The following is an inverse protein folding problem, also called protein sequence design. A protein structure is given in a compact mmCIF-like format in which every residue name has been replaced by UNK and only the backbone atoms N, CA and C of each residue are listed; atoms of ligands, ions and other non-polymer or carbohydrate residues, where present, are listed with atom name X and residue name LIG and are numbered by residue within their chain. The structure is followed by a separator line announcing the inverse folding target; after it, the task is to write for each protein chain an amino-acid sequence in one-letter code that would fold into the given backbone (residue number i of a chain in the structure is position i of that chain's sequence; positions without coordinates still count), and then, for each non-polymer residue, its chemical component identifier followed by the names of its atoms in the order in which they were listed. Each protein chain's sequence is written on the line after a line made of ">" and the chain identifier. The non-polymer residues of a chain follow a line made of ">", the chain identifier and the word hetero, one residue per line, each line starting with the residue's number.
data_IF_030434378814
#
_entry.id   IF_030434378814
#
_cell.length_a   1.000
_cell.length_b   1.000
_cell.length_c   1.000
_cell.angle_alpha   90.00
_cell.angle_beta   90.00
_cell.angle_gamma   90.00
#
_symmetry.space_group_name_H-M   'P 1'
#
loop_
_entity.id
_entity.type
_entity.pdbx_description
1 polymer ?
#
# COMPACT_ATOMS: atom_id res chain seq x y z
N UNK A 1 18.87 -15.24 96.95
CA UNK A 1 18.47 -13.85 97.95
C UNK A 1 18.48 -13.09 96.84
N UNK A 2 17.06 -12.24 96.79
CA UNK A 2 16.77 -10.53 96.64
C UNK A 2 17.67 -10.33 95.08
N UNK A 3 17.13 -9.65 93.94
CA UNK A 3 15.35 -8.92 94.24
C UNK A 3 15.26 -8.25 93.11
N UNK A 4 13.74 -8.42 92.51
CA UNK A 4 13.55 -7.63 91.87
C UNK A 4 13.70 -6.40 90.98
N UNK A 5 13.27 -6.34 89.69
CA UNK A 5 13.25 -4.68 89.38
C UNK A 5 12.60 -4.83 88.15
N UNK A 6 11.55 -3.78 88.63
CA UNK A 6 10.46 -4.00 87.29
C UNK A 6 10.70 -3.48 86.30
N UNK A 7 10.80 -3.59 85.50
CA UNK A 7 10.42 -2.86 83.90
C UNK A 7 9.08 -2.60 83.45
N UNK A 8 8.47 -1.86 83.71
CA UNK A 8 7.35 -0.82 83.06
C UNK A 8 7.07 -1.52 81.48
N UNK A 9 6.05 -2.38 80.70
CA UNK A 9 6.04 -2.21 78.97
C UNK A 9 4.65 -1.12 78.67
N UNK A 10 4.88 -0.34 78.30
CA UNK A 10 4.81 0.89 77.40
C UNK A 10 4.38 -0.32 76.20
N UNK A 11 2.68 -0.34 76.23
CA UNK A 11 1.89 -0.80 75.44
C UNK A 11 1.98 0.12 73.91
N UNK A 12 3.12 0.19 73.03
CA UNK A 12 2.74 0.89 72.09
C UNK A 12 1.36 0.30 71.01
N UNK A 13 0.55 1.58 71.33
CA UNK A 13 -0.75 1.12 69.98
C UNK A 13 -0.34 1.48 68.82
N UNK A 14 -0.11 0.47 68.25
CA UNK A 14 0.18 0.31 66.80
C UNK A 14 -1.28 1.20 65.60
N UNK A 15 -1.22 2.14 65.69
CA UNK A 15 -2.23 2.92 64.75
C UNK A 15 -1.94 2.33 63.36
N UNK A 16 -3.05 1.00 62.81
CA UNK A 16 -3.20 1.11 61.28
C UNK A 16 -3.54 2.49 60.79
N UNK A 17 -2.70 2.93 59.41
CA UNK A 17 -3.83 4.07 58.92
C UNK A 17 -4.45 3.10 58.15
N UNK A 18 -5.54 3.21 57.88
CA UNK A 18 -6.34 2.56 56.36
C UNK A 18 -6.30 3.83 55.68
N UNK A 19 -4.92 3.65 54.47
CA UNK A 19 -4.84 4.29 53.72
C UNK A 19 -6.01 3.72 51.93
N UNK A 20 -6.77 4.37 52.18
CA UNK A 20 -7.86 4.23 51.22
C UNK A 20 -7.09 4.79 50.05
N UNK A 21 -6.56 3.59 49.37
CA UNK A 21 -5.82 4.04 47.98
C UNK A 21 -7.00 4.51 46.77
N UNK A 22 -7.49 5.91 46.56
CA UNK A 22 -8.37 6.50 45.81
C UNK A 22 -7.68 6.65 44.64
N UNK A 23 -8.13 5.15 44.15
CA UNK A 23 -7.58 5.33 42.40
C UNK A 23 -8.15 6.09 41.24
N UNK A 24 -7.73 7.37 41.95
CA UNK A 24 -7.86 8.86 40.85
C UNK A 24 -7.96 8.09 39.23
N UNK A 25 -9.20 7.70 38.83
CA UNK A 25 -8.96 7.27 36.67
C UNK A 25 -8.58 8.83 36.54
N UNK A 26 -7.87 9.22 36.46
CA UNK A 26 -7.23 10.06 34.99
C UNK A 26 -7.82 9.87 33.97
N UNK A 27 -9.41 10.01 33.80
CA UNK A 27 -10.12 10.28 32.81
C UNK A 27 -9.28 11.95 31.78
N UNK A 28 -8.37 11.47 31.60
CA UNK A 28 -7.72 12.74 30.69
C UNK A 28 -9.09 13.15 29.80
N UNK A 29 -8.91 14.31 29.92
CA UNK A 29 -10.03 15.57 29.00
C UNK A 29 -10.04 14.73 27.67
N UNK A 30 -10.80 14.35 26.84
CA UNK A 30 -10.44 14.23 25.58
C UNK A 30 -10.82 15.63 24.97
N UNK A 31 -9.60 16.54 24.52
CA UNK A 31 -9.45 17.38 24.20
C UNK A 31 -10.16 17.29 22.32
N UNK A 32 -11.03 18.34 22.28
CA UNK A 32 -11.22 18.08 20.77
C UNK A 32 -9.70 17.63 20.03
N UNK A 33 -9.83 17.03 19.21
CA UNK A 33 -8.63 17.48 18.08
C UNK A 33 -8.94 18.20 16.96
N UNK A 34 -7.92 18.72 16.62
CA UNK A 34 -8.13 19.80 15.52
C UNK A 34 -8.07 18.91 14.19
N UNK A 35 -8.87 19.24 13.34
CA UNK A 35 -9.38 18.11 12.39
C UNK A 35 -8.36 18.49 11.45
N UNK A 36 -7.38 19.52 11.38
CA UNK A 36 -5.69 19.45 10.53
C UNK A 36 -5.00 18.79 10.82
N UNK A 37 -5.20 18.06 12.13
CA UNK A 37 -4.35 16.83 12.23
C UNK A 37 -4.59 15.55 12.01
N UNK A 38 -5.57 15.45 10.78
CA UNK A 38 -6.09 14.38 10.65
C UNK A 38 -5.90 14.39 8.64
N UNK A 39 -6.03 15.64 8.48
CA UNK A 39 -5.48 16.57 6.78
C UNK A 39 -4.16 16.01 5.98
N UNK A 40 -4.28 15.37 4.99
CA UNK A 40 -3.35 15.24 4.60
C UNK A 40 -3.07 13.59 3.91
N UNK A 41 -2.30 13.19 2.86
CA UNK A 41 -1.97 11.80 2.82
C UNK A 41 -0.87 10.88 3.85
N UNK A 42 -1.99 9.64 4.06
CA UNK A 42 -1.19 8.28 4.82
C UNK A 42 -1.20 6.97 4.55
N UNK A 43 0.03 6.55 5.15
CA UNK A 43 0.18 5.44 4.82
C UNK A 43 -0.22 4.69 5.92
N UNK A 44 -1.36 3.59 5.27
CA UNK A 44 -2.26 3.07 6.76
C UNK A 44 -1.42 1.53 6.68
N UNK A 45 -1.72 1.16 7.91
CA UNK A 45 -1.37 -0.39 8.11
C UNK A 45 -3.08 -0.98 8.33
N UNK A 46 -3.07 -1.82 8.04
CA UNK A 46 -4.82 -2.88 8.33
C UNK A 46 -4.13 -3.89 9.45
N UNK A 47 -4.65 -4.03 10.44
CA UNK A 47 -4.31 -5.36 11.28
C UNK A 47 -5.62 -5.86 11.62
N UNK A 48 -6.08 -7.06 10.90
CA UNK A 48 -7.13 -7.83 11.25
C UNK A 48 -6.96 -8.73 12.19
N UNK A 49 -8.01 -9.15 12.82
CA UNK A 49 -7.69 -10.39 13.81
C UNK A 49 -6.82 -11.47 13.90
N UNK A 50 -6.83 -11.76 12.49
CA UNK A 50 -5.98 -13.15 12.17
C UNK A 50 -4.40 -12.62 12.06
N UNK A 51 -4.28 -11.32 12.54
CA UNK A 51 -2.75 -11.18 13.09
C UNK A 51 -2.04 -10.59 11.77
N UNK A 52 -2.38 -11.21 10.44
CA UNK A 52 -1.18 -10.46 8.81
C UNK A 52 -1.99 -9.13 8.46
N UNK A 53 -0.81 -8.06 8.97
CA UNK A 53 -0.89 -6.85 8.01
C UNK A 53 -0.72 -6.41 7.03
N UNK A 54 -1.81 -5.33 6.17
CA UNK A 54 -1.68 -5.02 4.65
C UNK A 54 -1.94 -3.78 4.94
N UNK A 55 -1.57 -3.23 3.77
CA UNK A 55 -1.53 -2.10 3.29
C UNK A 55 -2.92 -1.53 2.56
N UNK A 56 -3.15 -0.18 3.12
CA UNK A 56 -3.65 0.89 3.14
C UNK A 56 -3.41 2.26 2.97
N UNK A 57 -4.31 3.04 2.21
CA UNK A 57 -3.70 4.55 1.65
C UNK A 57 -5.05 5.44 1.99
N UNK A 58 -5.18 7.05 2.40
CA UNK A 58 -5.87 7.66 2.18
C UNK A 58 -5.48 9.01 1.98
N UNK A 59 -6.59 10.11 1.72
CA UNK A 59 -5.91 11.55 1.62
C UNK A 59 -6.95 11.92 2.37
N UNK A 60 -7.21 13.21 2.88
CA UNK A 60 -8.20 14.01 3.46
C UNK A 60 -7.89 15.64 3.35
N UNK A 61 -8.70 16.18 3.00
CA UNK A 61 -8.40 17.45 2.50
C UNK A 61 -9.75 17.97 3.68
N UNK A 62 -9.57 19.48 3.48
CA UNK A 62 -10.93 20.05 3.73
C UNK A 62 -11.28 21.54 3.09
N UNK A 63 -12.65 21.59 3.02
CA UNK A 63 -12.89 22.65 1.65
C UNK A 63 -13.90 23.26 2.94
N UNK A 64 -14.23 24.69 2.78
CA UNK A 64 -15.37 25.04 3.91
C UNK A 64 -15.86 24.51 4.48
N UNK A 65 -14.84 23.70 5.99
CA UNK A 65 -15.95 23.14 7.12
C UNK A 65 -15.77 21.38 6.91
N UNK A 66 -15.81 21.24 5.56
CA UNK A 66 -16.63 19.75 4.96
C UNK A 66 -14.86 18.94 4.79
N UNK A 67 -14.85 17.90 5.38
CA UNK A 67 -13.75 16.62 5.11
C UNK A 67 -14.08 16.27 3.89
N UNK A 68 -13.21 16.07 2.89
CA UNK A 68 -13.32 15.37 1.45
C UNK A 68 -12.08 14.54 1.24
N UNK A 69 -11.97 13.74 0.64
CA UNK A 69 -10.96 12.26 0.66
C UNK A 69 -10.98 11.52 -0.50
N UNK A 70 -10.04 10.63 -0.61
CA UNK A 70 -10.23 9.38 -1.27
C UNK A 70 -9.37 8.17 -0.37
N UNK A 71 -9.35 6.72 -0.21
CA UNK A 71 -9.16 5.93 0.10
C UNK A 71 -8.65 5.18 -1.28
N UNK A 72 -7.19 4.34 -0.98
CA UNK A 72 -7.10 3.45 -1.89
C UNK A 72 -7.42 1.93 -0.78
N UNK A 73 -7.92 1.03 -0.87
CA UNK A 73 -8.34 -0.30 -0.34
C UNK A 73 -6.65 -1.24 -1.23
N UNK A 74 -6.86 -2.23 -0.04
CA UNK A 74 -6.07 -3.43 -0.24
C UNK A 74 -5.85 -3.71 -1.67
N UNK A 75 -6.81 -3.81 -2.77
CA UNK A 75 -6.76 -3.76 -3.75
C UNK A 75 -8.02 -3.77 -4.33
N UNK A 76 -7.70 -3.24 -5.74
CA UNK A 76 -8.56 -2.74 -7.04
C UNK A 76 -8.54 -1.36 -7.17
N UNK A 77 -8.74 -0.04 -7.46
CA UNK A 77 -9.15 1.48 -7.54
C UNK A 77 -9.03 2.17 -5.96
N UNK A 78 -8.58 3.07 -6.48
CA UNK A 78 -9.24 4.48 -5.24
C UNK A 78 -10.85 4.67 -5.35
N UNK A 79 -11.03 5.24 -4.56
CA UNK A 79 -12.35 5.62 -4.41
C UNK A 79 -12.49 6.65 -3.79
N UNK A 80 -13.58 7.44 -3.92
CA UNK A 80 -13.40 8.75 -2.87
C UNK A 80 -14.53 8.19 -1.66
N UNK A 81 -13.67 9.01 -0.39
CA UNK A 81 -14.57 9.01 0.84
C UNK A 81 -16.20 9.40 0.44
N UNK A 82 -17.42 9.09 1.29
CA UNK A 82 -18.32 9.46 0.93
C UNK A 82 -19.13 10.12 2.15
N UNK A 83 -18.12 10.18 3.12
CA UNK A 83 -18.73 11.59 4.66
C UNK A 83 -17.26 11.03 5.45
N UNK A 84 -16.93 12.24 6.16
CA UNK A 84 -16.26 12.23 7.22
C UNK A 84 -17.25 13.82 8.14
N UNK A 85 -17.05 13.12 9.08
CA UNK A 85 -16.87 14.24 10.41
C UNK A 85 -16.42 13.59 11.77
N UNK A 86 -16.69 14.92 12.95
CA UNK A 86 -15.77 14.87 14.01
C UNK A 86 -17.00 14.08 14.87
N UNK A 87 -16.89 13.19 15.53
CA UNK A 87 -17.53 12.18 16.52
C UNK A 87 -16.71 12.19 18.22
N UNK A 88 -17.16 12.49 18.85
CA UNK A 88 -16.53 12.56 20.41
C UNK A 88 -15.44 11.88 20.21
N UNK A 89 -14.42 13.23 19.79
CA UNK A 89 -13.20 13.85 19.65
C UNK A 89 -12.52 12.60 18.92
N UNK A 90 -12.79 11.88 17.94
CA UNK A 90 -12.34 11.19 16.46
C UNK A 90 -13.33 11.49 15.56
N UNK A 91 -12.09 11.37 14.25
CA UNK A 91 -12.26 11.24 13.16
C UNK A 91 -13.37 9.99 12.79
N UNK A 92 -14.68 10.33 12.21
CA UNK A 92 -15.07 9.10 11.82
C UNK A 92 -15.57 9.53 9.92
N UNK A 93 -14.51 8.25 9.09
CA UNK A 93 -14.74 8.15 7.56
C UNK A 93 -15.46 6.94 7.27
N UNK A 94 -16.33 7.43 6.26
CA UNK A 94 -16.94 6.75 5.58
C UNK A 94 -16.39 6.13 4.34
N UNK A 95 -15.40 4.90 4.27
CA UNK A 95 -14.60 4.30 3.33
C UNK A 95 -14.70 2.91 2.24
N UNK A 96 -16.44 3.06 2.91
CA UNK A 96 -17.01 2.33 2.21
C UNK A 96 -18.35 2.25 1.85
N UNK A 97 -19.59 2.18 0.90
CA UNK A 97 -20.86 2.19 1.13
C UNK A 97 -21.70 0.86 1.82
N UNK A 98 -22.47 1.67 2.41
CA UNK A 98 -23.54 0.17 3.01
C UNK A 98 -23.53 -0.62 2.18
N UNK A 99 -24.22 -0.29 1.00
CA UNK A 99 -25.22 -1.43 0.20
C UNK A 99 -26.20 -1.77 0.28
N UNK A 100 -26.31 -3.37 0.92
CA UNK A 100 -27.42 -4.26 1.02
C UNK A 100 -27.09 -4.44 2.94
N UNK A 101 -25.93 -4.01 3.21
CA UNK A 101 -25.82 -4.38 5.01
C UNK A 101 -25.49 -2.66 5.51
N UNK A 102 -24.15 -2.95 5.93
CA UNK A 102 -23.77 -1.21 6.58
C UNK A 102 -22.56 -1.50 6.12
N UNK A 103 -22.51 0.34 6.21
CA UNK A 103 -21.19 0.86 5.91
C UNK A 103 -19.81 0.60 6.51
N UNK A 104 -19.00 0.64 5.84
CA UNK A 104 -17.26 0.53 5.95
C UNK A 104 -16.96 1.78 6.67
N UNK A 105 -16.52 1.83 7.89
CA UNK A 105 -16.45 2.90 8.40
C UNK A 105 -14.52 3.11 9.58
N UNK A 106 -13.75 4.23 9.07
CA UNK A 106 -12.84 3.93 10.01
C UNK A 106 -12.91 4.89 11.11
N UNK A 107 -12.78 4.72 12.24
CA UNK A 107 -12.87 5.24 13.39
C UNK A 107 -11.54 6.05 13.98
N UNK A 108 -10.74 7.18 13.90
CA UNK A 108 -9.34 7.24 13.44
C UNK A 108 -9.45 8.54 15.05
N UNK A 109 -7.81 8.58 15.48
CA UNK A 109 -7.45 9.52 16.05
C UNK A 109 -6.24 9.78 15.86
N UNK A 110 -5.86 10.88 16.02
CA UNK A 110 -4.16 11.42 16.51
C UNK A 110 -3.69 11.50 17.93
N UNK A 111 -2.70 10.30 17.86
CA UNK A 111 -2.28 10.24 19.31
C UNK A 111 -0.93 11.01 19.89
N UNK A 112 -0.79 11.50 18.09
CA UNK A 112 0.96 12.06 17.99
C UNK A 112 0.88 12.76 16.69
N UNK A 113 1.84 13.86 16.38
CA UNK A 113 1.94 14.73 15.64
C UNK A 113 2.46 13.52 14.02
N UNK A 114 1.62 13.20 12.92
CA UNK A 114 2.20 13.01 12.14
C UNK A 114 1.91 11.12 12.32
N UNK A 115 0.82 10.86 13.16
CA UNK A 115 0.18 9.55 13.43
C UNK A 115 -0.65 9.55 13.49
N UNK A 116 -1.94 8.43 13.14
CA UNK A 116 -2.64 8.22 13.37
C UNK A 116 -3.25 6.55 13.92
N UNK A 117 -4.21 6.74 14.50
CA UNK A 117 -4.76 5.23 15.06
C UNK A 117 -6.02 5.16 15.08
N UNK A 118 -6.78 3.72 14.99
CA UNK A 118 -8.10 3.53 15.10
C UNK A 118 -8.43 2.19 14.36
N UNK A 119 -9.86 2.06 14.52
CA UNK A 119 -10.77 1.00 14.04
C UNK A 119 -11.07 0.74 12.79
N UNK A 120 -11.53 -0.10 12.21
CA UNK A 120 -12.45 0.13 11.03
C UNK A 120 -13.72 -0.76 11.76
N UNK A 121 -14.70 -0.22 11.08
CA UNK A 121 -15.84 -0.72 11.94
C UNK A 121 -17.12 -1.46 10.85
N UNK A 122 -17.67 -1.90 11.07
CA UNK A 122 -18.88 -2.15 10.39
C UNK A 122 -20.38 -1.77 10.87
N UNK A 123 -20.96 -1.24 10.76
CA UNK A 123 -21.75 -0.55 11.77
C UNK A 123 -21.09 -0.73 13.07
N UNK A 124 -21.78 -1.19 14.29
CA UNK A 124 -21.34 -1.27 15.07
C UNK A 124 -20.15 -2.33 15.68
N UNK A 125 -20.02 -3.25 14.35
CA UNK A 125 -19.01 -4.17 15.44
C UNK A 125 -17.44 -3.74 14.58
N UNK A 126 -16.61 -3.64 15.48
CA UNK A 126 -15.17 -3.51 15.38
C UNK A 126 -14.57 -4.19 14.75
N UNK A 127 -13.52 -3.95 13.69
CA UNK A 127 -13.05 -4.87 12.81
C UNK A 127 -11.64 -4.97 13.32
N UNK A 128 -10.30 -4.96 12.16
CA UNK A 128 -9.03 -4.45 12.22
C UNK A 128 -8.37 -3.57 12.79
N UNK A 129 -7.67 -3.37 13.52
CA UNK A 129 -6.88 -2.00 14.05
C UNK A 129 -6.35 -1.45 12.66
N UNK A 130 -6.06 -0.04 13.02
CA UNK A 130 -5.44 0.98 12.27
C UNK A 130 -4.51 1.93 12.48
N UNK A 131 -3.09 1.44 11.50
CA UNK A 131 -2.11 2.52 12.10
C UNK A 131 -1.82 3.55 10.90
N UNK A 132 -1.90 4.68 11.36
CA UNK A 132 -1.50 5.22 9.78
C UNK A 132 -0.23 6.26 10.32
N UNK A 133 0.75 6.71 9.28
CA UNK A 133 1.70 7.43 9.30
C UNK A 133 1.84 8.49 8.12
N UNK A 134 1.93 9.79 8.67
CA UNK A 134 1.90 10.56 7.08
C UNK A 134 2.81 10.12 6.48
N UNK A 135 2.17 10.78 5.30
CA UNK A 135 2.77 9.76 3.92
C UNK A 135 4.17 11.00 3.68
N UNK A 136 4.98 10.58 3.96
CA UNK A 136 6.59 10.92 3.33
C UNK A 136 6.75 12.12 1.97
N UNK A 137 7.15 13.02 2.23
CA UNK A 137 6.89 14.44 1.30
C UNK A 137 8.61 13.75 0.27
N UNK A 138 8.69 13.24 -0.73
CA UNK A 138 9.41 12.68 -1.66
C UNK A 138 9.92 13.29 -2.66
N UNK A 139 10.03 14.14 -2.75
CA UNK A 139 10.43 15.13 -3.99
C UNK A 139 11.87 15.69 -3.92
N UNK A 140 12.23 14.86 -4.78
CA UNK A 140 13.66 14.83 -5.08
C UNK A 140 13.76 15.23 -6.75
N UNK A 141 15.44 15.80 -7.16
CA UNK A 141 15.63 16.11 -8.60
C UNK A 141 16.15 14.86 -8.99
N UNK A 142 16.06 14.63 -10.32
CA UNK A 142 16.48 13.46 -11.64
C UNK A 142 17.60 13.84 -11.24
N UNK A 143 18.28 12.14 -10.83
CA UNK A 143 19.42 12.13 -10.65
C UNK A 143 20.28 12.62 -12.16
N UNK A 144 21.27 13.26 -12.07
CA UNK A 144 22.64 13.81 -13.22
C UNK A 144 23.13 12.49 -14.14
N UNK A 145 23.47 11.41 -13.21
CA UNK A 145 24.18 10.04 -14.06
C UNK A 145 23.66 8.94 -13.11
N UNK A 146 23.28 8.18 -14.03
CA UNK A 146 23.05 6.72 -14.40
C UNK A 146 23.98 5.40 -14.19
N UNK A 147 23.81 4.24 -13.64
CA UNK A 147 24.46 3.30 -13.91
C UNK A 147 24.38 2.59 -15.56
N UNK A 148 25.46 1.85 -15.83
CA UNK A 148 25.02 1.25 -17.13
C UNK A 148 23.65 -0.07 -16.69
N UNK A 149 23.12 0.44 -17.60
CA UNK A 149 21.72 -0.73 -17.69
C UNK A 149 22.29 -2.19 -17.26
N UNK A 150 22.10 -3.43 -16.42
CA UNK A 150 22.12 -4.18 -16.04
C UNK A 150 21.14 -5.01 -16.15
N UNK A 151 21.06 -6.43 -16.82
CA UNK A 151 19.63 -7.41 -16.50
C UNK A 151 19.52 -7.79 -15.06
N UNK A 152 17.89 -7.84 -14.98
CA UNK A 152 17.01 -8.46 -13.72
C UNK A 152 16.76 -9.99 -13.91
N UNK A 153 16.97 -10.24 -15.26
CA UNK A 153 16.20 -11.26 -15.83
C UNK A 153 17.08 -11.94 -16.80
N UNK A 154 17.91 -12.86 -16.95
CA UNK A 154 18.83 -13.46 -17.86
C UNK A 154 18.53 -14.54 -18.91
N UNK A 155 17.16 -14.81 -19.26
CA UNK A 155 16.39 -15.85 -19.80
C UNK A 155 16.42 -17.14 -19.58
N UNK A 156 17.04 -17.56 -17.97
CA UNK A 156 17.10 -19.06 -18.00
C UNK A 156 16.73 -19.38 -16.85
N UNK A 157 17.03 -18.65 -15.95
CA UNK A 157 16.02 -19.19 -14.72
C UNK A 157 15.58 -17.81 -13.81
N UNK A 158 14.45 -18.37 -12.38
CA UNK A 158 14.24 -17.38 -11.53
C UNK A 158 15.27 -16.79 -11.03
N UNK A 159 16.55 -17.00 -10.87
CA UNK A 159 17.54 -16.60 -10.02
C UNK A 159 17.29 -14.95 -9.69
N UNK A 160 17.51 -14.56 -8.50
CA UNK A 160 16.71 -12.85 -8.21
C UNK A 160 15.45 -12.57 -8.23
N UNK A 161 14.65 -13.59 -8.20
CA UNK A 161 13.10 -13.38 -8.36
C UNK A 161 12.60 -14.63 -7.21
N UNK A 162 11.41 -14.35 -6.55
CA UNK A 162 10.56 -15.15 -5.51
C UNK A 162 9.27 -14.87 -5.51
N UNK A 163 8.11 -16.08 -5.62
CA UNK A 163 6.94 -15.55 -5.46
C UNK A 163 6.15 -15.18 -4.37
N UNK A 164 5.06 -14.83 -4.48
CA UNK A 164 4.73 -14.43 -3.42
C UNK A 164 3.18 -14.80 -3.77
N UNK A 165 2.22 -14.34 -2.57
CA UNK A 165 1.09 -14.65 -2.37
C UNK A 165 0.57 -16.00 -2.61
N UNK A 166 -0.14 -16.51 -3.89
CA UNK A 166 0.12 -18.15 -3.25
C UNK A 166 1.00 -18.90 -4.04
N UNK A 167 2.20 -18.88 -3.58
CA UNK A 167 3.32 -19.52 -3.76
C UNK A 167 3.29 -20.93 -4.00
N UNK A 168 1.86 -22.04 -3.94
CA UNK A 168 2.01 -23.43 -3.90
C UNK A 168 1.46 -23.14 -5.39
N UNK A 169 0.91 -22.35 -5.51
CA UNK A 169 -0.08 -22.54 -7.22
C UNK A 169 1.15 -21.09 -7.91
N UNK A 170 2.63 -21.62 -7.72
CA UNK A 170 3.55 -21.15 -8.62
C UNK A 170 3.46 -21.38 -10.05
N UNK A 171 2.89 -20.21 -10.89
CA UNK A 171 2.75 -20.53 -12.54
C UNK A 171 4.13 -20.00 -13.74
N UNK A 172 4.90 -19.28 -12.51
CA UNK A 172 6.19 -18.71 -13.36
C UNK A 172 7.55 -19.73 -13.65
N UNK A 173 7.93 -19.22 -14.79
CA UNK A 173 8.49 -20.30 -15.37
C UNK A 173 9.89 -19.00 -16.43
N UNK A 174 10.66 -19.66 -16.55
CA UNK A 174 11.99 -19.07 -17.54
C UNK A 174 11.79 -20.07 -18.84
N UNK A 175 11.23 -19.70 -19.66
CA UNK A 175 11.34 -20.51 -21.01
C UNK A 175 11.55 -19.68 -22.27
N UNK A 176 12.18 -20.41 -23.06
CA UNK A 176 12.81 -19.69 -24.27
C UNK A 176 13.55 -18.20 -24.49
N UNK A 177 14.35 -17.76 -23.39
CA UNK A 177 14.43 -16.50 -22.85
C UNK A 177 13.53 -15.36 -22.32
N UNK A 178 12.50 -16.07 -21.56
CA UNK A 178 11.42 -15.15 -21.74
C UNK A 178 10.80 -15.87 -20.14
N UNK A 179 10.67 -14.66 -19.04
CA UNK A 179 10.07 -14.86 -18.16
C UNK A 179 8.28 -14.78 -18.16
N UNK A 180 7.87 -16.24 -18.03
CA UNK A 180 6.21 -16.53 -18.02
C UNK A 180 5.60 -16.42 -17.16
N UNK A 181 4.46 -15.97 -17.05
CA UNK A 181 3.29 -16.26 -16.29
C UNK A 181 2.36 -17.24 -16.60
N UNK A 182 2.40 -18.52 -16.86
CA UNK A 182 1.56 -19.79 -17.36
C UNK A 182 0.41 -20.08 -16.19
N UNK A 183 -0.38 -19.05 -16.85
CA UNK A 183 -2.04 -18.81 -16.01
C UNK A 183 -3.06 -18.84 -17.17
N UNK A 184 -3.17 -19.45 -18.13
CA UNK A 184 -4.02 -18.77 -19.28
C UNK A 184 -6.09 -18.92 -18.61
N UNK A 185 -6.33 -18.33 -19.13
CA UNK A 185 -7.77 -18.17 -18.33
C UNK A 185 -8.72 -19.53 -18.88
N UNK A 186 -9.32 -20.25 -17.52
CA UNK A 186 -9.95 -21.13 -17.40
C UNK A 186 -11.50 -20.89 -17.28
N UNK A 187 -12.42 -20.93 -18.50
CA UNK A 187 -13.50 -20.68 -18.56
C UNK A 187 -14.83 -21.42 -17.22
N UNK A 188 -15.42 -20.41 -16.55
CA UNK A 188 -16.12 -21.21 -15.52
C UNK A 188 -15.06 -21.21 -14.13
N UNK A 189 -13.14 -21.14 -14.24
CA UNK A 189 -12.43 -21.16 -13.22
C UNK A 189 -12.69 -20.28 -12.53
N UNK A 190 -13.10 -19.87 -11.45
CA UNK A 190 -13.17 -18.96 -9.96
C UNK A 190 -11.64 -19.39 -9.28
N UNK A 191 -10.54 -19.27 -9.11
CA UNK A 191 -9.75 -19.52 -8.61
C UNK A 191 -8.85 -18.67 -7.55
N UNK A 192 -7.84 -18.54 -6.79
CA UNK A 192 -6.99 -17.70 -6.03
C UNK A 192 -6.20 -16.97 -6.63
N UNK A 193 -5.94 -16.97 -7.78
CA UNK A 193 -5.13 -16.71 -8.82
C UNK A 193 -4.10 -17.60 -8.64
N UNK A 194 -2.58 -17.42 -9.36
CA UNK A 194 -1.55 -17.42 -9.56
C UNK A 194 -0.68 -17.03 -8.45
N UNK A 195 0.77 -17.62 -8.19
CA UNK A 195 1.86 -16.90 -7.44
C UNK A 195 1.79 -15.41 -8.39
N UNK A 196 2.16 -14.37 -7.45
CA UNK A 196 2.96 -13.22 -7.80
C UNK A 196 4.21 -13.50 -7.73
N UNK A 197 5.07 -12.75 -8.41
CA UNK A 197 6.51 -12.75 -7.99
C UNK A 197 7.01 -11.01 -7.86
N UNK A 198 8.29 -11.46 -6.96
CA UNK A 198 8.81 -9.80 -6.87
C UNK A 198 10.66 -10.25 -6.86
N UNK A 199 11.49 -9.04 -7.28
CA UNK A 199 12.50 -9.02 -7.08
C UNK A 199 13.00 -9.83 -5.38
N UNK A 200 14.19 -9.99 -5.61
CA UNK A 200 14.76 -10.28 -4.17
C UNK A 200 15.84 -8.76 -3.94
N UNK A 201 16.13 -8.29 -5.12
CA UNK A 201 16.82 -6.73 -4.49
C UNK A 201 15.42 -5.59 -4.63
N UNK A 202 16.07 -4.78 -3.65
CA UNK A 202 15.09 -3.34 -3.05
C UNK A 202 15.45 -2.43 -4.37
N UNK A 203 14.89 -1.26 -4.94
CA UNK A 203 15.00 -0.39 -5.59
C UNK A 203 14.52 0.87 -5.21
N UNK A 204 15.58 2.13 -4.52
CA UNK A 204 14.51 3.84 -4.64
C UNK A 204 14.44 4.51 -5.98
N UNK A 205 15.58 4.91 -6.30
CA UNK A 205 14.87 5.44 -8.01
C UNK A 205 16.13 4.60 -8.95
N UNK A 206 15.42 4.51 -10.11
CA UNK A 206 15.56 3.77 -11.40
C UNK A 206 15.11 4.23 -12.60
N UNK A 207 15.78 3.38 -13.40
CA UNK A 207 15.53 3.68 -14.78
C UNK A 207 15.33 2.32 -14.73
N UNK A 208 13.79 1.43 -15.28
CA UNK A 208 13.32 0.73 -15.98
C UNK A 208 13.33 0.30 -17.24
N UNK A 209 13.98 -0.03 -17.80
CA UNK A 209 13.78 -1.12 -19.43
C UNK A 209 12.51 -2.83 -19.30
N UNK A 210 11.62 -2.56 -19.83
CA UNK A 210 10.86 -4.11 -19.78
C UNK A 210 10.04 -4.20 -20.58
N UNK A 211 10.16 -5.11 -21.57
CA UNK A 211 9.21 -6.03 -22.43
C UNK A 211 7.98 -6.94 -22.28
N UNK A 212 7.25 -6.59 -22.51
CA UNK A 212 5.59 -7.66 -22.20
C UNK A 212 5.03 -8.02 -23.52
N UNK A 213 4.23 -9.09 -23.61
CA UNK A 213 3.52 -9.18 -24.42
C UNK A 213 1.95 -10.12 -22.94
N UNK A 214 0.99 -9.20 -23.34
CA UNK A 214 0.32 -9.34 -22.78
C UNK A 214 -1.04 -9.88 -24.11
N UNK A 215 -1.11 -11.38 -24.15
CA UNK A 215 -2.56 -11.55 -24.98
C UNK A 215 -3.86 -10.72 -24.91
N UNK A 216 -5.03 -11.10 -25.99
CA UNK A 216 -6.16 -9.99 -25.22
C UNK A 216 -7.23 -11.07 -24.33
N UNK A 217 -7.65 -10.50 -23.49
CA UNK A 217 -8.12 -10.52 -22.27
C UNK A 217 -7.22 -10.86 -20.93
N UNK A 218 -5.63 -11.20 -21.41
CA UNK A 218 -4.76 -10.97 -19.94
C UNK A 218 -4.79 -9.75 -19.11
N UNK A 219 -4.26 -9.78 -18.35
CA UNK A 219 -4.10 -8.81 -16.93
C UNK A 219 -3.11 -9.25 -16.28
N UNK A 220 -2.48 -8.18 -15.73
CA UNK A 220 -1.39 -8.32 -14.71
C UNK A 220 -0.97 -6.65 -14.66
N UNK A 221 0.01 -6.78 -13.87
CA UNK A 221 0.94 -5.30 -13.38
C UNK A 221 1.83 -5.26 -13.07
N UNK A 222 2.89 -4.07 -13.51
CA UNK A 222 4.54 -4.05 -13.25
C UNK A 222 4.29 -3.16 -11.66
N UNK A 223 4.76 -3.46 -10.65
CA UNK A 223 4.35 -2.68 -9.14
C UNK A 223 6.21 -2.28 -9.40
N UNK A 224 6.24 -0.80 -9.58
CA UNK A 224 7.80 -0.19 -8.92
C UNK A 224 7.36 0.00 -7.87
N UNK A 225 8.21 -0.20 -6.91
CA UNK A 225 9.12 -0.15 -5.85
C UNK A 225 8.01 -1.16 -5.05
N UNK A 226 7.26 -2.41 -5.32
CA UNK A 226 6.01 -3.05 -4.72
C UNK A 226 4.47 -2.35 -4.66
N UNK A 227 4.72 -0.76 -5.03
CA UNK A 227 4.02 0.03 -4.97
C UNK A 227 2.89 0.81 -5.38
N UNK A 228 3.70 0.94 -6.62
CA UNK A 228 2.67 1.79 -7.93
C UNK A 228 2.89 0.56 -9.15
N UNK A 229 1.26 0.49 -8.97
CA UNK A 229 1.05 -0.53 -10.62
C UNK A 229 1.35 0.26 -11.90
N UNK A 230 2.27 -0.17 -12.86
CA UNK A 230 2.03 0.50 -14.08
C UNK A 230 1.15 -1.03 -14.92
N UNK A 231 -0.13 -0.83 -15.03
CA UNK A 231 -0.91 -1.32 -15.63
C UNK A 231 -0.25 -2.40 -17.15
N UNK A 232 -0.69 -3.28 -17.40
CA UNK A 232 -0.26 -4.35 -17.96
C UNK A 232 -1.90 -5.33 -18.04
N UNK A 233 -2.24 -4.79 -19.66
CA UNK A 233 -3.54 -5.19 -20.14
C UNK A 233 -4.30 -4.66 -20.48
N UNK A 234 -5.50 -4.66 -20.95
CA UNK A 234 -6.80 -3.57 -21.23
C UNK A 234 -6.67 -2.63 -22.80
N UNK A 235 -6.99 -2.71 -23.58
CA UNK A 235 -7.24 -1.54 -24.00
C UNK A 235 -8.95 -1.44 -24.45
N UNK A 236 -9.31 -0.05 -24.83
CA UNK A 236 -10.54 0.13 -25.04
C UNK A 236 -11.69 0.22 -24.06
N UNK A 237 -11.37 0.19 -22.94
CA UNK A 237 -11.96 -0.39 -21.85
C UNK A 237 -12.87 0.98 -21.38
N UNK A 238 -13.74 0.61 -20.42
CA UNK A 238 -14.80 2.21 -20.09
C UNK A 238 -14.26 2.61 -19.23
N UNK A 239 -12.76 2.32 -18.33
CA UNK A 239 -12.29 2.75 -17.44
C UNK A 239 -10.58 3.37 -18.19
N UNK A 240 -10.54 4.74 -18.36
CA UNK A 240 -9.00 4.65 -19.01
C UNK A 240 -7.81 4.83 -17.95
N UNK A 241 -7.80 4.99 -16.98
CA UNK A 241 -7.06 4.43 -16.14
C UNK A 241 -6.85 3.52 -15.64
N UNK A 242 -7.48 2.31 -16.44
CA UNK A 242 -7.26 0.60 -15.95
C UNK A 242 -6.59 0.19 -17.64
N UNK A 243 -6.57 1.15 -18.72
CA UNK A 243 -5.75 0.22 -19.21
C UNK A 243 -4.41 0.23 -19.37
N UNK A 244 -3.31 -0.42 -20.17
CA UNK A 244 -2.24 -0.96 -20.56
C UNK A 244 -1.56 0.49 -20.65
N UNK A 245 -0.77 0.49 -19.29
CA UNK A 245 0.44 1.77 -19.46
C UNK A 245 -0.54 2.88 -18.84
N UNK A 246 -1.48 2.43 -18.00
CA UNK A 246 -1.82 3.12 -17.20
C UNK A 246 -0.82 3.71 -15.63
N UNK A 247 -0.81 4.67 -14.81
CA UNK A 247 -0.55 4.47 -13.71
C UNK A 247 -2.13 3.88 -12.82
N UNK A 248 -2.08 2.87 -12.40
CA UNK A 248 -3.63 2.10 -12.28
C UNK A 248 -4.62 2.98 -11.47
N UNK A 249 -5.68 3.27 -11.80
CA UNK A 249 -6.51 3.87 -10.84
C UNK A 249 -5.99 5.52 -11.00
N UNK A 250 -5.03 5.99 -11.36
CA UNK A 250 -4.25 7.25 -11.50
C UNK A 250 -4.33 8.10 -12.48
N UNK A 251 -3.56 7.62 -13.21
CA UNK A 251 -3.42 8.35 -14.40
C UNK A 251 -3.44 7.92 -15.81
N UNK A 252 -4.44 7.88 -16.46
CA UNK A 252 -4.76 7.42 -18.00
C UNK A 252 -3.54 7.21 -18.76
N UNK A 253 -3.49 6.16 -19.71
CA UNK A 253 -2.24 6.60 -20.88
C UNK A 253 -3.09 7.63 -22.10
N UNK A 254 -2.13 8.67 -22.63
CA UNK A 254 -2.79 9.59 -23.42
C UNK A 254 -3.74 8.83 -24.17
N UNK A 255 -4.65 9.46 -25.07
CA UNK A 255 -6.36 9.74 -25.39
C UNK A 255 -5.60 8.62 -27.04
N UNK A 256 -5.97 7.71 -27.62
CA UNK A 256 -5.99 7.05 -28.66
C UNK A 256 -4.51 6.18 -28.55
N UNK A 257 -3.97 6.71 -27.90
CA UNK A 257 -2.00 5.37 -27.34
C UNK A 257 -2.16 4.40 -27.17
N UNK A 258 -3.72 3.33 -27.61
CA UNK A 258 -3.26 2.11 -27.69
C UNK A 258 -3.02 1.69 -29.00
N UNK A 259 -1.98 0.30 -28.92
CA UNK A 259 -1.11 -0.13 -29.89
C UNK A 259 -1.36 -1.45 -29.96
N UNK A 260 -2.36 -2.47 -29.48
CA UNK A 260 -2.81 -3.82 -29.66
C UNK A 260 -2.19 -4.57 -28.63
N UNK A 261 -3.16 -5.63 -28.08
CA UNK A 261 -2.49 -6.81 -27.44
C UNK A 261 -1.98 -8.22 -27.99
N UNK A 262 -1.45 -8.63 -27.27
CA UNK A 262 -0.81 -9.59 -27.91
C UNK A 262 0.07 -9.69 -28.65
N UNK A 263 1.38 -8.57 -28.59
CA UNK A 263 2.42 -8.16 -29.26
C UNK A 263 3.09 -7.61 -28.19
N UNK A 264 4.61 -7.90 -28.87
CA UNK A 264 5.88 -7.02 -27.96
C UNK A 264 5.83 -5.99 -27.66
N UNK A 265 5.28 -5.31 -26.73
CA UNK A 265 5.61 -4.04 -26.80
C UNK A 265 6.52 -3.35 -25.31
N UNK A 266 6.84 -2.56 -25.23
CA UNK A 266 8.32 -1.90 -24.42
C UNK A 266 7.63 -0.65 -23.25
N UNK A 267 8.24 -1.28 -21.80
CA UNK A 267 7.85 0.02 -21.66
C UNK A 267 9.46 0.41 -20.65
N UNK A 268 9.89 1.69 -20.83
CA UNK A 268 10.83 2.49 -20.35
C UNK A 268 10.10 3.58 -19.16
N UNK A 269 10.77 2.90 -18.00
CA UNK A 269 10.26 3.87 -16.90
C UNK A 269 11.42 4.65 -16.11
N UNK A 270 11.33 6.06 -15.60
CA UNK A 270 12.32 6.24 -14.58
C UNK A 270 11.38 6.56 -13.66
N UNK A 271 11.38 6.43 -12.08
CA UNK A 271 11.17 6.89 -11.11
C UNK A 271 12.07 7.38 -10.71
N UNK A 272 12.01 8.60 -9.91
CA UNK A 272 12.42 9.14 -8.65
C UNK A 272 11.60 9.61 -7.82
N UNK A 273 11.73 9.20 -6.68
CA UNK A 273 11.07 9.46 -5.30
C UNK A 273 9.70 8.98 -5.66
N UNK A 274 8.54 9.97 -6.17
CA UNK A 274 7.30 9.55 -6.42
C UNK A 274 7.25 9.93 -8.05
N UNK A 275 8.03 10.61 -8.56
CA UNK A 275 7.84 11.07 -9.88
C UNK A 275 7.90 10.14 -10.87
N UNK A 276 7.10 9.81 -12.04
CA UNK A 276 7.14 8.81 -13.03
C UNK A 276 7.43 9.50 -14.03
N UNK A 277 8.18 8.76 -14.69
CA UNK A 277 7.96 9.39 -16.20
C UNK A 277 7.98 7.79 -17.18
N UNK A 278 6.77 7.46 -17.91
CA UNK A 278 6.97 6.02 -18.50
C UNK A 278 6.76 6.50 -19.84
N UNK A 279 7.67 5.90 -21.15
CA UNK A 279 7.36 5.79 -21.99
C UNK A 279 7.02 4.17 -22.56
N UNK A 280 5.90 4.07 -23.27
CA UNK A 280 5.64 2.52 -23.94
C UNK A 280 5.79 3.27 -25.56
N UNK A 281 6.64 1.53 -25.88
CA UNK A 281 7.10 2.12 -27.56
C UNK A 281 7.78 3.10 -27.91
N UNK A 282 8.50 4.02 -27.36
CA UNK A 282 8.98 5.48 -27.01
C UNK A 282 8.27 6.41 -27.36
N UNK A 283 6.52 6.26 -26.86
CA UNK A 283 5.66 7.29 -27.05
C UNK A 283 5.63 7.65 -25.25
N UNK A 284 5.72 8.63 -25.49
CA UNK A 284 5.68 9.44 -24.05
C UNK A 284 3.93 9.02 -23.48
N UNK A 285 3.35 8.41 -22.34
CA UNK A 285 2.59 7.83 -21.64
C UNK A 285 2.43 9.04 -20.23
N UNK A 286 3.52 9.15 -19.46
CA UNK A 286 3.13 9.88 -18.39
C UNK A 286 4.37 10.61 -18.13
N UNK A 287 4.55 11.89 -18.08
CA UNK A 287 5.66 12.72 -17.81
C UNK A 287 6.01 13.90 -16.53
N UNK A 288 6.62 12.89 -15.64
CA UNK A 288 7.31 13.18 -14.54
C UNK A 288 6.39 13.44 -13.71
N UNK A 289 5.01 12.54 -13.59
CA UNK A 289 3.76 13.07 -12.43
C UNK A 289 3.78 12.64 -11.67
N UNK A 290 3.50 13.09 -10.36
CA UNK A 290 3.52 12.65 -9.11
C UNK A 290 2.44 11.51 -8.64
N UNK A 291 2.93 10.32 -8.49
CA UNK A 291 1.99 9.20 -8.21
C UNK A 291 1.49 9.80 -6.68
N UNK A 292 0.05 9.71 -6.46
CA UNK A 292 -0.21 10.38 -4.97
C UNK A 292 -0.16 9.56 -3.62
N UNK A 293 -0.65 8.11 -4.05
CA UNK A 293 -0.44 6.92 -3.09
C UNK A 293 0.23 5.84 -3.36
N UNK A 294 0.47 4.82 -2.99
CA UNK A 294 0.47 3.96 -3.49
C UNK A 294 -1.02 3.26 -4.60
N UNK A 295 -1.07 2.38 -5.40
CA UNK A 295 -1.88 1.72 -6.04
C UNK A 295 -2.76 0.33 -5.11
N UNK A 296 -3.83 -0.08 -5.21
CA UNK A 296 -3.88 -1.59 -4.86
C UNK A 296 -3.43 -2.37 -5.41
N UNK A 297 -2.86 -3.40 -4.40
CA UNK A 297 -1.64 -4.43 -4.79
C UNK A 297 -1.08 -4.30 -4.10
N UNK A 298 -0.30 -3.36 -3.48
CA UNK A 298 0.90 -3.02 -2.77
C UNK A 298 1.44 -3.65 -1.71
N UNK A 299 2.88 -3.88 -1.28
CA UNK A 299 3.83 -5.17 -0.75
C UNK A 299 3.00 -4.22 0.91
N UNK A 300 3.27 -3.17 1.12
CA UNK A 300 3.07 -2.08 2.10
C UNK A 300 3.04 -0.71 1.84
N UNK A 301 2.72 0.31 2.74
CA UNK A 301 3.00 1.68 2.64
C UNK A 301 4.17 2.48 2.65
N UNK A 302 5.03 2.26 2.79
CA UNK A 302 6.49 2.70 3.39
C UNK A 302 6.65 3.35 2.37
N UNK A 303 6.33 4.39 1.63
CA UNK A 303 6.63 5.08 0.42
C UNK A 303 7.73 5.31 0.12
N UNK A 304 8.62 5.92 1.22
CA UNK A 304 10.38 6.61 1.61
C UNK A 304 11.13 5.13 1.23
N UNK A 305 10.93 3.70 1.17
CA UNK A 305 11.89 2.94 1.58
C UNK A 305 12.11 2.12 0.32
N UNK A 306 13.16 1.86 0.33
CA UNK A 306 13.65 0.64 -1.40
C UNK A 306 12.22 -0.22 -1.40
N UNK A 307 11.81 -0.49 -2.48
CA UNK A 307 11.47 -1.71 -2.62
C UNK A 307 11.62 -2.47 -3.65
N UNK A 308 10.79 -3.79 -4.18
CA UNK A 308 11.11 -4.77 -5.06
C UNK A 308 10.50 -4.03 -6.43
N UNK A 309 10.58 -5.14 -7.63
CA UNK A 309 9.81 -4.82 -8.52
C UNK A 309 8.96 -6.36 -8.05
N UNK A 310 7.76 -5.87 -8.93
CA UNK A 310 6.79 -6.85 -7.96
C UNK A 310 5.71 -7.20 -9.63
N UNK A 311 5.47 -8.13 -10.21
CA UNK A 311 4.84 -8.66 -11.37
C UNK A 311 3.85 -9.42 -10.72
N UNK A 312 1.99 -9.03 -11.58
CA UNK A 312 0.95 -9.58 -10.62
C UNK A 312 1.00 -11.13 -12.00
N UNK A 313 0.69 -11.82 -11.29
CA UNK A 313 0.97 -13.23 -11.70
C UNK A 313 -0.92 -13.87 -11.05
N UNK A 314 -1.59 -13.47 -10.69
CA UNK A 314 -3.01 -13.87 -9.60
C UNK A 314 -3.51 -13.18 -10.81
N UNK A 315 -3.73 -12.68 -11.84
CA UNK A 315 -4.54 -12.72 -12.80
C UNK A 315 -4.35 -13.30 -14.34
N UNK A 316 -5.55 -13.81 -14.94
CA UNK A 316 -5.18 -14.63 -16.37
C UNK A 316 -4.64 -14.15 -17.65
N UNK A 317 -3.98 -15.24 -18.15
CA UNK A 317 -3.73 -15.01 -19.25
C UNK A 317 -1.75 -15.58 -19.26
N UNK A 318 -1.65 -15.84 -20.18
CA UNK A 318 -0.14 -15.61 -20.22
C UNK A 318 0.44 -15.17 -20.64
N UNK A 319 0.88 -14.24 -19.59
CA UNK A 319 2.06 -13.03 -19.89
C UNK A 319 3.38 -13.67 -20.19
N UNK A 320 4.03 -12.76 -21.10
CA UNK A 320 5.61 -12.91 -21.17
C UNK A 320 6.03 -11.67 -21.27
N UNK A 321 7.34 -12.19 -20.31
CA UNK A 321 8.33 -10.82 -20.54
C UNK A 321 10.02 -11.05 -20.69
N UNK A 322 10.28 -10.30 -21.22
CA UNK A 322 11.62 -10.39 -21.18
C UNK A 322 12.42 -9.39 -21.19
N UNK A 323 14.05 -8.72 -21.69
CA UNK A 323 14.79 -7.93 -21.82
C UNK A 323 14.84 -6.58 -20.24
N UNK A 324 14.37 -7.23 -19.40
CA UNK A 324 13.98 -6.54 -18.07
C UNK A 324 15.77 -6.53 -17.25
N UNK A 325 15.66 -4.54 -17.76
CA UNK A 325 17.42 -3.87 -17.57
C UNK A 325 16.63 -2.57 -16.25
N UNK A 326 17.92 -2.80 -15.57
CA UNK A 326 17.84 -1.49 -14.48
C UNK A 326 19.19 -0.78 -14.80
N UNK A 327 19.15 0.27 -14.67
CA UNK A 327 20.14 1.79 -14.06
C UNK A 327 19.63 1.82 -12.93
N UNK A 328 20.77 2.66 -11.88
CA UNK A 328 20.44 3.41 -10.54
C UNK A 328 21.51 4.27 -10.72
N UNK A 329 21.28 5.32 -9.49
CA UNK A 329 22.03 6.44 -9.95
C UNK A 329 22.98 6.62 -9.54
N UNK A 330 23.94 6.89 -10.07
CA UNK A 330 25.29 6.91 -9.48
C UNK A 330 25.36 7.30 -8.05
N UNK A 331 26.62 6.62 -7.08
CA UNK A 331 26.94 7.38 -6.27
C UNK A 331 28.20 8.39 -6.60
#
# INVERSE_FOLDING_TARGET
>A
MVGAKDVTLKRVKTKILFVSLLATSLASPLFAQDVKEFLGRWDMTVTPATGKPYPQWIELTEDGGKIEGRVQPRGGAWHPITDAHIASGKLVVVVGDAGAGSALTWELTSPSAGKLAGVEKKGDVDGPMLAGVKAPLIDRPVPKEWTKPRALFDGKDLKGWEPIGNVENNKWVARDGELVNDNPEVPGQRGHGAANIMTTEKFQDFKLHIEVNCPEGGNSGIYLRGRYELQVGTEGGKLPSHEMGAIYSYFPPPEGAQNGLGKWTTFDVTLVGRHVTVLRDGKMYHDNVEIPGPTGGALDSNEAEPGPFYLQGDHHGVIQYRNITISVPKK
#
